data_IF_052159106149
#
_entry.id   IF_052159106149
#
_cell.length_a   1.000
_cell.length_b   1.000
_cell.length_c   1.000
_cell.angle_alpha   90.00
_cell.angle_beta   90.00
_cell.angle_gamma   90.00
#
_symmetry.space_group_name_H-M   'P 1'
#
loop_
_entity.id
_entity.type
_entity.pdbx_description
1 polymer ?
#
# COMPACT_ATOMS: atom_id res chain seq x y z
N UNK A 1 -9.93 2.17 22.62
CA UNK A 1 -11.09 2.56 21.55
C UNK A 1 -11.09 1.52 19.94
N UNK A 2 -12.31 1.08 19.98
CA UNK A 2 -11.89 0.33 18.62
C UNK A 2 -12.22 0.83 17.41
N UNK A 3 -12.97 2.20 17.73
CA UNK A 3 -13.13 3.13 16.63
C UNK A 3 -12.03 4.63 16.62
N UNK A 4 -11.03 3.96 17.28
CA UNK A 4 -9.77 4.97 17.02
C UNK A 4 -10.06 6.28 17.68
N UNK A 5 -9.69 7.62 17.13
CA UNK A 5 -9.40 8.60 17.73
C UNK A 5 -10.22 9.54 17.25
N UNK A 6 -11.16 10.40 17.85
CA UNK A 6 -12.00 11.73 17.54
C UNK A 6 -12.08 12.67 18.05
N UNK A 7 -12.80 13.44 17.35
CA UNK A 7 -13.00 15.17 17.89
C UNK A 7 -11.72 15.63 18.17
N UNK A 8 -11.56 16.62 19.67
CA UNK A 8 -10.71 17.57 19.83
C UNK A 8 -9.32 16.34 20.26
N UNK A 9 -9.64 15.27 20.36
CA UNK A 9 -8.42 14.54 20.66
C UNK A 9 -7.50 14.40 19.39
N UNK A 10 -8.40 14.23 18.34
CA UNK A 10 -7.44 13.69 16.94
C UNK A 10 -6.53 15.20 16.85
N UNK A 11 -7.34 16.51 17.30
CA UNK A 11 -6.79 17.59 16.50
C UNK A 11 -5.61 18.09 17.18
N UNK A 12 -5.73 17.96 18.72
CA UNK A 12 -4.38 17.81 19.46
C UNK A 12 -3.56 17.35 19.18
N UNK A 13 -3.47 16.03 19.12
CA UNK A 13 -2.57 14.49 19.26
C UNK A 13 -2.04 14.62 17.98
N UNK A 14 -2.58 14.91 16.99
CA UNK A 14 -2.66 14.78 15.39
C UNK A 14 -2.16 16.10 14.55
N UNK A 15 -2.96 16.43 14.36
CA UNK A 15 -3.27 18.14 12.81
C UNK A 15 -2.73 19.32 13.70
N UNK A 16 -2.35 19.34 15.03
CA UNK A 16 -1.71 20.54 15.86
C UNK A 16 -0.38 20.12 15.35
N UNK A 17 0.45 18.65 15.82
CA UNK A 17 1.98 18.72 15.71
C UNK A 17 2.30 18.37 13.85
N UNK A 18 1.11 17.60 13.35
CA UNK A 18 1.53 18.06 11.99
C UNK A 18 1.87 19.33 11.09
N UNK A 19 0.82 20.20 11.72
CA UNK A 19 1.07 21.71 11.20
C UNK A 19 2.29 22.23 11.71
N UNK A 20 2.99 21.43 12.88
CA UNK A 20 4.14 22.11 13.51
C UNK A 20 5.50 21.29 12.38
N UNK A 21 5.17 20.21 12.33
CA UNK A 21 6.27 19.76 11.20
C UNK A 21 6.33 18.31 11.65
N UNK A 22 4.94 17.72 12.19
CA UNK A 22 5.59 16.38 12.97
C UNK A 22 5.16 15.35 11.97
N UNK A 23 5.76 14.33 11.66
CA UNK A 23 5.52 13.02 10.57
C UNK A 23 4.76 11.86 11.66
N UNK A 24 3.74 11.03 10.97
CA UNK A 24 4.08 9.94 11.28
C UNK A 24 3.27 9.70 12.39
N UNK A 25 2.09 10.12 13.10
CA UNK A 25 1.85 9.71 14.45
C UNK A 25 1.88 8.43 15.04
N UNK A 26 2.55 7.83 16.39
CA UNK A 26 2.13 6.14 17.08
C UNK A 26 1.22 6.49 17.81
N UNK A 27 0.67 5.43 18.20
CA UNK A 27 -0.05 4.64 19.93
C UNK A 27 0.43 4.15 20.31
N UNK A 28 2.03 4.60 21.00
CA UNK A 28 2.46 3.66 21.87
C UNK A 28 1.98 3.16 23.22
N UNK A 29 1.38 3.78 23.78
CA UNK A 29 0.96 3.45 24.89
C UNK A 29 -0.73 3.34 25.05
N UNK A 30 -1.21 2.29 26.03
CA UNK A 30 -2.20 2.14 26.05
C UNK A 30 -2.67 2.27 27.61
N UNK A 31 -3.77 1.98 28.26
CA UNK A 31 -4.07 2.10 29.47
C UNK A 31 -4.90 1.18 29.85
N UNK A 32 -4.79 0.27 30.99
CA UNK A 32 -5.76 -1.25 31.43
C UNK A 32 -6.51 -0.44 32.69
N UNK A 33 -7.13 -0.78 33.47
CA UNK A 33 -7.49 -1.21 34.46
C UNK A 33 -7.75 -1.92 35.12
N UNK A 34 -7.38 -2.69 36.04
CA UNK A 34 -6.69 -3.72 37.26
C UNK A 34 -8.14 -4.19 37.80
N UNK A 35 -7.70 -4.92 38.49
CA UNK A 35 -9.54 -5.99 39.33
C UNK A 35 -9.88 -4.81 40.73
N UNK A 36 -8.81 -4.43 40.97
CA UNK A 36 -9.16 -3.08 41.89
C UNK A 36 -9.68 -1.25 41.06
N UNK A 37 -9.85 -1.33 40.00
CA UNK A 37 -9.72 -0.14 39.21
C UNK A 37 -8.85 0.53 39.36
N UNK A 38 -7.71 0.53 39.53
CA UNK A 38 -6.66 1.22 39.29
C UNK A 38 -5.82 1.43 37.63
N UNK A 39 -5.60 2.29 37.14
CA UNK A 39 -5.26 2.85 35.83
C UNK A 39 -3.92 2.68 36.17
N UNK A 40 -3.52 1.57 35.14
CA UNK A 40 -1.79 1.48 34.59
C UNK A 40 -1.74 1.68 33.27
N UNK A 41 -0.72 2.69 32.93
CA UNK A 41 0.24 2.78 31.54
C UNK A 41 1.09 1.63 31.14
N UNK A 42 0.88 1.08 30.04
CA UNK A 42 1.97 0.17 29.66
C UNK A 42 2.37 0.84 28.23
N UNK A 43 3.35 0.17 27.62
CA UNK A 43 3.76 0.35 26.10
C UNK A 43 3.21 -0.96 24.91
N UNK A 44 2.52 -0.93 24.68
CA UNK A 44 2.09 -1.54 23.61
C UNK A 44 3.39 -2.99 22.39
N UNK A 45 3.92 -3.62 23.03
CA UNK A 45 5.16 -4.24 22.53
C UNK A 45 5.22 -3.94 21.00
N UNK A 46 4.55 -4.33 20.26
CA UNK A 46 4.08 -4.66 18.82
C UNK A 46 4.07 -3.34 18.18
N UNK A 47 3.45 -2.33 19.03
CA UNK A 47 3.79 -0.64 18.53
C UNK A 47 5.20 -0.36 18.86
N UNK A 48 6.04 -0.53 20.14
CA UNK A 48 6.74 -0.39 20.43
C UNK A 48 8.38 -0.66 19.09
N UNK A 49 8.19 -1.81 18.79
CA UNK A 49 8.89 -2.75 17.56
C UNK A 49 8.98 -2.13 16.16
N UNK A 50 7.52 -1.50 16.00
CA UNK A 50 7.41 -1.19 14.90
C UNK A 50 7.53 0.58 14.30
N UNK A 51 7.28 0.87 15.64
CA UNK A 51 8.15 2.35 16.22
C UNK A 51 9.71 2.67 16.05
N UNK A 52 10.10 1.63 16.65
CA UNK A 52 11.60 1.58 16.33
C UNK A 52 12.39 1.51 15.20
N UNK A 53 11.45 0.67 14.49
CA UNK A 53 11.78 -0.21 12.87
C UNK A 53 11.36 1.37 12.00
N UNK A 54 10.22 2.04 12.02
CA UNK A 54 10.48 3.01 11.62
C UNK A 54 11.15 4.48 11.92
N UNK A 55 11.71 4.87 12.90
CA UNK A 55 12.59 5.40 12.91
C UNK A 55 13.91 5.37 12.76
N UNK A 56 14.64 3.74 12.43
CA UNK A 56 15.52 3.68 11.55
C UNK A 56 15.43 3.36 10.27
N UNK A 57 13.96 3.19 9.89
CA UNK A 57 14.06 3.57 8.27
C UNK A 57 14.36 4.68 7.86
N UNK A 58 13.57 5.85 8.43
CA UNK A 58 13.61 7.69 8.24
C UNK A 58 15.07 7.80 8.53
N UNK A 59 16.15 7.07 9.28
CA UNK A 59 17.40 7.65 9.25
C UNK A 59 17.74 6.59 8.22
N UNK A 60 17.77 5.45 8.02
CA UNK A 60 18.29 4.62 6.85
C UNK A 60 17.92 5.78 5.76
N UNK A 61 17.02 5.98 5.09
CA UNK A 61 16.13 6.73 4.04
C UNK A 61 16.93 8.41 3.62
N UNK A 62 17.11 8.92 5.07
CA UNK A 62 18.28 10.13 4.79
C UNK A 62 19.62 10.08 4.72
N UNK A 63 20.03 8.44 5.15
CA UNK A 63 21.61 8.62 4.73
C UNK A 63 21.97 7.84 4.05
N UNK A 64 21.59 7.25 3.57
CA UNK A 64 21.18 5.95 1.98
C UNK A 64 21.15 6.87 0.71
N UNK A 65 22.73 7.06 -0.09
CA UNK A 65 22.29 7.72 -1.37
C UNK A 65 21.78 7.42 -1.95
N UNK A 66 21.08 8.13 -2.85
CA UNK A 66 19.48 8.78 -3.57
C UNK A 66 20.00 7.00 -5.13
N UNK A 67 21.14 6.90 -5.54
CA UNK A 67 21.00 5.41 -5.76
C UNK A 67 21.17 4.59 -5.84
N UNK A 68 20.76 4.21 -4.51
CA UNK A 68 21.00 3.08 -3.66
C UNK A 68 19.51 2.81 -3.36
N UNK A 69 18.37 4.04 -2.96
CA UNK A 69 16.91 3.86 -2.74
C UNK A 69 16.62 3.37 -3.47
N UNK A 70 15.22 2.61 -2.59
CA UNK A 70 13.87 1.68 -3.23
C UNK A 70 13.30 2.69 -2.84
N UNK A 71 12.57 2.97 -4.36
CA UNK A 71 11.25 3.82 -4.05
C UNK A 71 10.03 3.06 -4.85
N UNK A 72 8.65 2.79 -4.05
CA UNK A 72 7.66 2.13 -4.74
C UNK A 72 6.69 3.63 -4.55
N UNK A 73 5.91 3.58 -5.98
CA UNK A 73 5.21 5.13 -5.91
C UNK A 73 3.94 4.09 -6.61
N UNK A 74 2.69 3.99 -5.54
CA UNK A 74 1.44 3.57 -5.75
C UNK A 74 0.17 4.83 -6.50
N UNK A 75 0.41 4.89 -7.87
CA UNK A 75 -0.33 5.94 -8.52
C UNK A 75 -1.49 5.75 -8.89
N UNK A 76 -2.47 6.44 -8.61
CA UNK A 76 -3.99 6.41 -9.01
C UNK A 76 -4.14 6.31 -9.33
N UNK A 77 -5.26 4.80 -10.29
CA UNK A 77 -6.01 4.49 -11.19
C UNK A 77 -7.36 4.46 -10.55
N UNK A 78 -8.60 4.62 -11.14
CA UNK A 78 -10.24 4.86 -10.92
C UNK A 78 -10.22 3.78 -11.69
N UNK A 79 -11.54 2.17 -10.71
CA UNK A 79 -11.87 1.30 -11.49
C UNK A 79 -13.08 1.33 -12.51
N UNK A 80 -12.48 0.98 -13.59
CA UNK A 80 -13.70 0.93 -14.54
C UNK A 80 -13.28 2.31 -15.53
N UNK A 81 -12.26 2.88 -15.46
CA UNK A 81 -11.34 3.97 -16.24
C UNK A 81 -10.30 3.79 -16.42
N UNK A 82 -10.26 4.08 -18.28
CA UNK A 82 -8.87 4.26 -18.50
C UNK A 82 -8.11 5.53 -18.49
N UNK A 83 -8.72 6.78 -17.55
CA UNK A 83 -8.28 7.81 -17.34
C UNK A 83 -8.11 7.91 -16.19
N UNK A 84 -6.43 8.31 -16.26
CA UNK A 84 -5.54 8.07 -15.43
C UNK A 84 -5.19 9.74 -14.43
N UNK A 85 -6.99 10.37 -14.49
CA UNK A 85 -7.19 11.75 -13.87
C UNK A 85 -7.30 11.82 -12.12
N UNK A 86 -6.73 11.92 -11.68
CA UNK A 86 -7.49 12.87 -9.68
C UNK A 86 -7.67 14.44 -9.48
N UNK A 87 -8.99 14.06 -9.47
CA UNK A 87 -9.62 15.29 -9.08
C UNK A 87 -8.43 16.77 -9.87
N UNK A 88 -8.54 16.43 -10.48
CA UNK A 88 -7.82 17.35 -12.22
C UNK A 88 -6.69 17.01 -12.22
N UNK A 89 -5.85 16.06 -11.41
CA UNK A 89 -4.46 16.39 -11.58
C UNK A 89 -3.99 14.81 -12.73
N UNK A 90 -3.42 15.36 -13.80
CA UNK A 90 -2.92 14.46 -14.75
C UNK A 90 -1.86 13.66 -14.15
N UNK A 91 -2.23 12.34 -13.69
CA UNK A 91 -1.48 11.28 -13.21
C UNK A 91 -0.08 11.21 -14.14
N UNK A 92 -0.03 10.67 -15.25
CA UNK A 92 0.94 10.52 -16.29
C UNK A 92 2.04 11.40 -16.53
N UNK A 93 1.43 12.64 -17.17
CA UNK A 93 2.19 13.58 -17.07
C UNK A 93 2.97 14.02 -15.61
N UNK A 94 2.36 14.06 -14.93
CA UNK A 94 2.88 14.51 -13.15
C UNK A 94 3.95 13.40 -13.01
N UNK A 95 3.46 11.81 -12.74
CA UNK A 95 4.95 10.76 -12.77
C UNK A 95 5.59 11.10 -13.59
N UNK A 96 5.58 10.81 -14.30
CA UNK A 96 6.80 10.91 -15.62
C UNK A 96 7.73 12.66 -15.35
N UNK A 97 6.91 13.79 -14.96
CA UNK A 97 8.00 14.89 -14.44
C UNK A 97 8.71 14.65 -12.68
N UNK A 98 8.26 13.87 -12.23
CA UNK A 98 8.90 12.95 -11.18
C UNK A 98 9.60 12.07 -11.15
N UNK A 99 9.39 10.96 -12.39
CA UNK A 99 10.78 10.34 -12.26
C UNK A 99 12.02 11.44 -12.97
N UNK A 100 11.76 12.01 -14.16
CA UNK A 100 13.01 12.98 -14.26
C UNK A 100 13.45 13.82 -13.15
N UNK A 101 12.91 14.18 -12.75
CA UNK A 101 13.71 14.71 -11.53
C UNK A 101 13.73 14.34 -10.60
N UNK A 102 13.35 12.74 -9.81
CA UNK A 102 14.44 11.63 -9.23
C UNK A 102 15.56 11.49 -10.09
N UNK A 103 15.45 11.20 -11.12
CA UNK A 103 16.52 10.62 -11.54
C UNK A 103 18.17 11.93 -11.30
N UNK A 104 17.58 13.27 -11.97
CA UNK A 104 18.25 14.41 -11.90
C UNK A 104 19.08 14.50 -10.56
N UNK A 105 18.24 14.36 -9.42
CA UNK A 105 18.65 14.21 -8.29
C UNK A 105 19.34 12.90 -7.44
N UNK A 106 19.56 11.79 -8.65
CA UNK A 106 20.24 10.25 -8.27
C UNK A 106 20.13 9.43 -8.43
N UNK A 107 18.82 9.35 -8.44
CA UNK A 107 18.25 7.76 -8.45
C UNK A 107 18.58 7.35 -9.25
N UNK A 108 19.08 5.88 -9.02
CA UNK A 108 18.71 5.14 -10.36
C UNK A 108 17.77 4.48 -10.84
N UNK A 109 17.35 5.08 -11.89
CA UNK A 109 16.41 4.81 -12.91
C UNK A 109 16.67 4.64 -14.02
N UNK A 110 16.58 3.51 -14.99
CA UNK A 110 16.59 2.91 -16.17
C UNK A 110 15.61 2.54 -16.89
N UNK A 111 16.02 2.93 -18.12
CA UNK A 111 15.00 2.33 -18.87
C UNK A 111 13.69 3.52 -18.93
N UNK A 112 13.46 4.51 -18.05
CA UNK A 112 12.81 5.35 -18.82
C UNK A 112 12.47 6.04 -20.35
N UNK A 113 11.05 5.90 -20.16
CA UNK A 113 10.47 5.96 -21.54
C UNK A 113 10.70 7.91 -21.70
N UNK A 114 10.90 8.12 -23.09
CA UNK A 114 11.37 9.49 -24.06
C UNK A 114 10.40 10.36 -23.40
N UNK A 115 8.92 10.36 -23.28
CA UNK A 115 8.19 11.34 -22.87
C UNK A 115 7.44 10.61 -21.91
N UNK A 116 6.31 11.15 -21.28
CA UNK A 116 4.79 11.13 -20.92
C UNK A 116 3.90 10.58 -21.41
N UNK A 117 4.18 10.40 -23.12
CA UNK A 117 3.22 10.00 -23.72
C UNK A 117 3.36 8.24 -23.67
N UNK A 118 4.60 7.54 -23.82
CA UNK A 118 4.80 6.57 -23.83
C UNK A 118 4.65 5.98 -22.66
N UNK A 119 4.94 6.71 -21.53
CA UNK A 119 5.25 5.91 -20.50
C UNK A 119 3.60 6.05 -20.26
N UNK A 120 2.49 6.53 -20.46
CA UNK A 120 0.92 6.00 -20.58
C UNK A 120 0.67 4.82 -20.87
N UNK A 121 1.28 4.82 -22.14
CA UNK A 121 1.24 3.37 -23.10
C UNK A 121 1.85 2.33 -22.57
N UNK A 122 3.00 2.21 -21.60
CA UNK A 122 4.03 1.30 -20.95
C UNK A 122 2.52 1.06 -19.44
N UNK A 123 1.66 2.19 -18.78
CA UNK A 123 1.29 2.05 -17.76
C UNK A 123 -0.08 1.25 -18.54
N UNK A 124 -0.83 1.87 -19.40
CA UNK A 124 -1.81 1.00 -19.95
C UNK A 124 -1.78 -0.48 -20.36
N UNK A 125 -0.47 -0.89 -20.83
CA UNK A 125 -0.35 -2.00 -20.81
C UNK A 125 0.20 -3.01 -20.16
N UNK A 126 1.13 -2.45 -18.76
CA UNK A 126 1.35 -3.12 -17.69
C UNK A 126 0.48 -2.50 -16.27
N UNK A 127 -0.20 -1.74 -16.24
CA UNK A 127 -0.93 -1.33 -14.77
C UNK A 127 -2.40 -1.84 -14.87
N UNK A 128 -2.51 -3.10 -15.30
CA UNK A 128 -4.07 -3.33 -15.41
C UNK A 128 -3.92 -3.91 -13.93
N UNK A 129 -5.40 -3.72 -13.71
CA UNK A 129 -5.85 -4.27 -12.15
C UNK A 129 -6.78 -4.88 -12.48
N UNK A 130 -7.62 -5.74 -12.20
CA UNK A 130 -8.67 -6.66 -12.81
C UNK A 130 -9.40 -7.21 -11.07
N UNK A 131 -10.49 -6.27 -10.88
CA UNK A 131 -11.28 -6.77 -9.74
C UNK A 131 -12.92 -8.04 -10.30
N UNK A 132 -13.03 -8.06 -11.69
CA UNK A 132 -13.72 -8.86 -11.89
C UNK A 132 -13.43 -9.90 -13.23
N UNK A 133 -13.69 -10.75 -13.14
CA UNK A 133 -13.56 -11.54 -13.62
C UNK A 133 -13.36 -11.25 -15.18
N UNK A 134 -12.01 -11.52 -15.99
CA UNK A 134 -11.64 -11.13 -17.61
C UNK A 134 -10.95 -12.01 -18.32
N UNK A 135 -11.31 -13.09 -18.71
CA UNK A 135 -10.58 -13.90 -19.14
C UNK A 135 -9.45 -13.86 -20.48
N UNK A 136 -9.86 -12.88 -21.51
CA UNK A 136 -9.22 -12.49 -22.37
C UNK A 136 -8.75 -11.18 -22.39
N UNK A 137 -9.09 -10.28 -21.06
CA UNK A 137 -8.40 -9.29 -20.70
C UNK A 137 -6.98 -9.35 -19.80
N UNK A 138 -7.13 -10.50 -18.85
CA UNK A 138 -6.15 -10.92 -17.97
C UNK A 138 -4.92 -11.99 -18.81
N UNK A 139 -5.23 -12.83 -19.58
CA UNK A 139 -4.12 -13.52 -20.32
C UNK A 139 -3.17 -12.21 -21.30
N UNK A 140 -4.30 -11.42 -22.49
CA UNK A 140 -3.20 -10.23 -22.51
C UNK A 140 -2.91 -9.57 -21.82
N UNK A 141 -2.73 -9.39 -20.73
CA UNK A 141 -2.41 -8.90 -19.19
C UNK A 141 -0.70 -9.54 -19.08
N UNK A 142 -1.46 -10.81 -18.91
CA UNK A 142 -0.41 -11.81 -18.20
C UNK A 142 0.89 -11.44 -19.25
N UNK A 143 0.87 -11.74 -21.03
CA UNK A 143 1.33 -11.71 -22.12
C UNK A 143 2.03 -10.24 -22.01
N UNK A 144 1.41 -9.64 -21.62
CA UNK A 144 2.20 -8.44 -22.19
C UNK A 144 2.56 -7.08 -21.17
N UNK A 145 2.04 -6.99 -20.16
CA UNK A 145 2.28 -7.05 -19.14
C UNK A 145 3.30 -6.93 -17.90
N UNK A 146 4.06 -8.31 -18.26
CA UNK A 146 5.22 -8.85 -17.29
C UNK A 146 4.67 -8.79 -15.86
N UNK A 147 3.76 -8.81 -15.32
CA UNK A 147 3.45 -8.99 -13.90
C UNK A 147 4.09 -9.61 -13.10
N UNK A 148 4.65 -9.28 -11.55
CA UNK A 148 5.26 -9.79 -10.65
C UNK A 148 4.31 -11.19 -10.35
N UNK A 149 5.25 -12.37 -10.46
CA UNK A 149 4.19 -13.47 -10.10
C UNK A 149 4.71 -13.69 -8.79
N UNK A 150 3.76 -14.14 -7.81
CA UNK A 150 3.75 -14.23 -6.46
C UNK A 150 3.66 -15.76 -6.31
N UNK A 151 4.28 -16.50 -5.66
CA UNK A 151 3.87 -17.83 -5.51
C UNK A 151 2.77 -18.39 -4.00
N UNK A 152 2.44 -19.11 -3.41
CA UNK A 152 1.76 -18.79 -2.37
C UNK A 152 2.63 -19.36 -1.50
N UNK A 153 4.01 -20.05 -1.22
CA UNK A 153 4.52 -19.98 -0.31
C UNK A 153 5.16 -18.55 0.18
N UNK A 154 5.74 -17.46 -1.06
CA UNK A 154 5.84 -16.57 -0.95
C UNK A 154 5.29 -15.86 0.13
N UNK A 155 3.60 -15.70 -0.42
CA UNK A 155 2.83 -15.08 0.01
C UNK A 155 2.57 -15.38 1.51
N UNK A 156 2.30 -16.83 1.92
CA UNK A 156 2.33 -16.57 3.11
C UNK A 156 3.37 -16.69 4.01
N UNK A 157 4.58 -16.80 3.87
CA UNK A 157 5.57 -16.43 4.06
C UNK A 157 5.18 -14.66 4.98
N UNK A 158 5.13 -13.90 3.73
CA UNK A 158 4.71 -12.32 4.21
C UNK A 158 3.50 -12.54 4.96
N UNK A 159 2.59 -12.97 4.53
CA UNK A 159 1.51 -13.00 5.83
C UNK A 159 1.54 -13.46 7.00
N UNK A 160 1.97 -14.43 7.26
CA UNK A 160 2.91 -14.99 8.58
C UNK A 160 3.68 -13.59 9.08
N UNK A 161 4.79 -13.28 8.37
CA UNK A 161 5.03 -12.23 9.49
C UNK A 161 4.57 -11.20 9.20
N UNK A 162 3.77 -10.36 8.80
CA UNK A 162 2.72 -8.96 8.61
C UNK A 162 1.34 -9.01 9.02
N UNK A 163 0.73 -10.03 9.01
CA UNK A 163 -0.28 -10.04 9.69
C UNK A 163 -0.81 -10.89 10.84
N UNK A 164 -1.90 -10.59 11.93
CA UNK A 164 -2.10 -11.51 12.60
C UNK A 164 -2.89 -12.72 12.03
N UNK A 165 -3.10 -14.13 12.70
CA UNK A 165 -3.67 -15.60 12.50
C UNK A 165 -5.19 -14.75 11.70
N UNK A 166 -6.14 -14.18 12.66
CA UNK A 166 -7.16 -14.10 12.60
C UNK A 166 -7.59 -12.80 11.36
N UNK A 167 -6.25 -12.06 11.30
CA UNK A 167 -6.49 -11.12 10.04
C UNK A 167 -6.13 -11.89 8.58
N UNK A 168 -5.44 -12.71 8.76
CA UNK A 168 -5.76 -13.26 7.54
C UNK A 168 -6.70 -14.48 7.11
N UNK A 169 -7.57 -14.98 8.18
CA UNK A 169 -8.73 -15.98 8.28
C UNK A 169 -10.11 -15.31 7.88
N UNK A 170 -10.15 -13.52 8.02
CA UNK A 170 -10.72 -12.43 7.23
C UNK A 170 -10.91 -12.35 5.85
N UNK A 171 -9.37 -12.86 5.42
CA UNK A 171 -9.53 -12.63 4.58
C UNK A 171 -9.88 -13.58 3.59
N UNK A 172 -9.81 -14.93 3.79
CA UNK A 172 -10.20 -16.48 3.56
C UNK A 172 -11.67 -16.28 3.35
N UNK A 173 -11.94 -16.22 4.58
CA UNK A 173 -13.52 -16.35 4.97
C UNK A 173 -14.41 -15.39 3.72
N UNK A 174 -13.78 -13.91 3.19
CA UNK A 174 -14.12 -13.29 2.07
C UNK A 174 -13.47 -13.37 0.51
N UNK A 175 -12.62 -13.95 0.12
CA UNK A 175 -12.29 -14.42 -0.90
C UNK A 175 -11.64 -15.79 -1.09
N UNK A 176 -11.77 -16.27 0.10
CA UNK A 176 -11.37 -18.04 0.00
C UNK A 176 -9.84 -18.18 -0.03
N UNK A 177 -9.35 -19.59 -0.03
CA UNK A 177 -8.11 -19.41 -0.20
C UNK A 177 -6.86 -18.75 -1.37
N UNK A 178 -5.74 -18.72 -1.10
CA UNK A 178 -4.94 -17.93 -1.62
C UNK A 178 -4.94 -18.97 -3.20
N UNK A 179 -5.03 -18.28 -4.36
CA UNK A 179 -4.88 -17.13 -4.93
C UNK A 179 -6.25 -16.20 -4.72
N UNK A 180 -7.20 -16.96 -4.33
CA UNK A 180 -8.53 -15.91 -4.61
C UNK A 180 -8.90 -16.08 -6.16
N UNK A 181 -10.09 -15.15 -6.83
CA UNK A 181 -10.40 -15.08 -7.88
C UNK A 181 -9.72 -13.63 -8.70
N UNK A 182 -9.23 -13.37 -8.54
CA UNK A 182 -8.25 -11.59 -9.17
C UNK A 182 -7.09 -11.80 -9.16
N UNK A 183 -6.75 -12.06 -10.61
CA UNK A 183 -5.02 -11.35 -11.09
C UNK A 183 -4.57 -13.50 -10.70
N UNK A 184 -5.47 -14.59 -10.43
CA UNK A 184 -4.87 -15.39 -10.51
C UNK A 184 -4.82 -16.22 -11.38
N UNK A 185 -3.54 -16.87 -11.56
CA UNK A 185 -3.13 -18.06 -13.18
C UNK A 185 -3.68 -19.11 -13.11
N UNK A 186 -3.76 -19.88 -14.11
CA UNK A 186 -4.18 -21.01 -13.40
C UNK A 186 -3.10 -22.21 -13.14
N UNK A 187 -2.00 -21.61 -12.72
CA UNK A 187 -1.37 -22.56 -12.18
C UNK A 187 -0.68 -21.98 -10.88
N UNK A 188 -2.00 -21.44 -10.33
CA UNK A 188 -2.02 -21.32 -8.79
C UNK A 188 -1.06 -19.94 -7.96
N UNK A 189 -0.68 -19.14 -9.30
CA UNK A 189 0.08 -17.96 -8.72
C UNK A 189 -0.93 -16.51 -8.44
N UNK A 190 -0.30 -15.40 -8.03
CA UNK A 190 -0.82 -14.25 -7.75
C UNK A 190 -0.07 -13.28 -9.13
N UNK A 191 -0.43 -12.36 -9.97
CA UNK A 191 0.23 -11.64 -10.44
C UNK A 191 -0.06 -10.24 -9.78
N UNK A 192 1.01 -9.36 -9.73
CA UNK A 192 1.42 -8.00 -9.57
C UNK A 192 1.33 -7.22 -10.45
N UNK A 193 0.63 -6.04 -10.78
CA UNK A 193 1.04 -5.47 -11.73
C UNK A 193 1.74 -4.18 -11.50
N UNK A 194 3.19 -3.78 -12.19
CA UNK A 194 4.05 -3.10 -11.93
C UNK A 194 5.17 -2.74 -13.06
N UNK A 195 5.94 -1.16 -13.30
CA UNK A 195 6.35 -0.85 -13.70
C UNK A 195 7.47 -0.42 -13.32
N UNK A 196 8.60 -1.52 -13.46
CA UNK A 196 9.94 -0.93 -12.75
C UNK A 196 11.07 -0.63 -13.63
N UNK A 197 11.88 0.88 -13.14
CA UNK A 197 12.54 1.47 -13.98
C UNK A 197 13.98 1.89 -12.57
N UNK A 198 14.88 0.62 -12.71
CA UNK A 198 15.63 0.21 -11.65
C UNK A 198 15.35 0.45 -10.49
N UNK A 199 16.05 1.22 -9.77
CA UNK A 199 15.47 1.38 -8.50
C UNK A 199 14.20 2.03 -7.66
N UNK A 200 13.16 2.32 -8.73
CA UNK A 200 12.19 2.83 -8.44
C UNK A 200 10.81 2.13 -9.37
N UNK A 201 9.93 1.78 -8.68
CA UNK A 201 8.96 0.95 -9.17
C UNK A 201 7.49 1.89 -9.39
N UNK A 202 6.56 1.56 -10.41
CA UNK A 202 5.26 2.23 -10.18
C UNK A 202 4.45 1.05 -10.23
N UNK A 203 3.36 1.35 -9.07
CA UNK A 203 2.08 -0.09 -9.09
C UNK A 203 0.89 0.96 -9.06
N UNK A 204 -0.20 0.34 -9.56
CA UNK A 204 -1.53 0.90 -9.38
C UNK A 204 -1.93 0.92 -8.14
N UNK A 205 -2.46 1.50 -7.94
CA UNK A 205 -3.07 1.10 -6.60
C UNK A 205 -4.73 0.63 -6.79
N UNK A 206 -4.43 -0.64 -6.47
CA UNK A 206 -5.25 -1.60 -5.98
C UNK A 206 -6.70 -1.47 -5.54
N UNK A 207 -7.64 -2.30 -5.86
CA UNK A 207 -9.43 -1.89 -5.16
C UNK A 207 -8.77 -2.30 -4.31
N UNK A 208 -9.31 -1.31 -3.11
CA UNK A 208 -9.54 -2.40 -1.74
C UNK A 208 -10.79 -2.94 -1.43
N UNK A 209 -11.91 -3.24 -2.61
CA UNK A 209 -13.42 -3.51 -2.03
C UNK A 209 -12.93 -4.27 -3.55
N UNK A 210 -14.24 -5.39 -3.01
CA UNK A 210 -15.13 -6.22 -4.42
C UNK A 210 -16.60 -5.81 -5.24
N UNK A 211 -16.63 -6.39 -6.20
CA UNK A 211 -17.94 -6.38 -6.80
C UNK A 211 -18.19 -4.98 -8.02
N UNK A 212 -19.44 -4.65 -8.36
CA UNK A 212 -19.67 -3.75 -9.61
C UNK A 212 -20.16 -2.51 -8.99
N UNK A 213 -20.13 -1.93 -7.91
CA UNK A 213 -20.42 -0.90 -7.25
C UNK A 213 -18.66 0.05 -7.45
N UNK A 214 -18.75 0.93 -8.04
CA UNK A 214 -17.74 1.38 -7.89
C UNK A 214 -17.24 2.25 -6.90
N UNK A 215 -17.72 2.73 -5.72
CA UNK A 215 -17.74 3.62 -5.00
C UNK A 215 -17.09 2.58 -3.68
N UNK A 216 -18.08 0.69 -3.88
CA UNK A 216 -17.28 0.23 -2.71
C UNK A 216 -16.27 -0.30 -3.05
N UNK A 217 -15.60 -0.68 -4.29
CA UNK A 217 -14.68 -0.79 -4.73
C UNK A 217 -13.00 0.08 -4.44
N UNK A 218 -13.70 1.18 -4.78
CA UNK A 218 -12.82 2.50 -4.05
C UNK A 218 -12.21 2.47 -2.42
N UNK A 219 -13.43 2.52 -2.35
CA UNK A 219 -13.34 2.52 -0.96
C UNK A 219 -13.66 1.48 0.42
N UNK A 220 -13.64 0.50 -0.17
CA UNK A 220 -14.11 -0.37 0.39
C UNK A 220 -14.90 -0.90 1.27
N UNK A 221 -15.93 -1.91 2.20
CA UNK A 221 -16.52 -1.96 2.92
C UNK A 221 -15.99 -2.72 3.98
N UNK A 222 -16.83 -2.65 5.25
CA UNK A 222 -16.70 -3.57 6.28
C UNK A 222 -15.79 -4.85 6.13
N UNK A 223 -15.36 -5.20 4.70
CA UNK A 223 -14.75 -6.32 4.39
C UNK A 223 -13.52 -6.68 4.39
N UNK A 224 -12.79 -7.50 4.54
CA UNK A 224 -11.16 -7.72 4.33
C UNK A 224 -10.75 -6.86 2.95
N UNK A 225 -9.65 -6.33 2.72
CA UNK A 225 -9.02 -6.62 1.41
C UNK A 225 -8.64 -7.67 0.70
N UNK A 226 -8.94 -8.41 -0.59
CA UNK A 226 -8.57 -9.36 -1.23
C UNK A 226 -6.93 -9.60 -1.11
N UNK A 227 -6.63 -10.24 -1.57
CA UNK A 227 -5.67 -11.03 -1.93
C UNK A 227 -4.27 -10.47 -2.80
N UNK A 228 -5.22 -9.52 -3.96
CA UNK A 228 -3.97 -9.10 -4.29
C UNK A 228 -3.72 -7.42 -4.18
N UNK A 229 -4.57 -6.94 -3.04
CA UNK A 229 -4.78 -5.66 -2.07
C UNK A 229 -3.31 -5.63 -1.32
N UNK A 230 -3.65 -6.90 -0.78
CA UNK A 230 -2.76 -7.60 0.15
C UNK A 230 -1.24 -7.57 -0.17
N UNK A 231 -1.15 -8.91 -1.51
CA UNK A 231 -0.07 -9.25 -2.20
C UNK A 231 0.63 -7.93 -2.59
N UNK A 232 -0.16 -6.67 -3.09
CA UNK A 232 0.62 -5.80 -3.61
C UNK A 232 1.54 -4.78 -2.19
N UNK A 233 1.00 -4.82 -1.54
CA UNK A 233 1.91 -4.17 -0.54
C UNK A 233 2.77 -4.84 -0.01
N UNK A 234 3.10 -6.12 0.26
CA UNK A 234 3.59 -7.37 1.42
C UNK A 234 4.76 -7.39 0.40
N UNK A 235 4.44 -7.51 -1.07
CA UNK A 235 5.79 -7.58 -2.21
C UNK A 235 6.42 -6.45 -1.98
N UNK A 236 5.95 -4.96 -2.16
CA UNK A 236 6.75 -3.87 -1.66
C UNK A 236 7.60 -3.65 -0.46
N UNK A 237 7.03 -4.34 0.89
CA UNK A 237 7.71 -4.58 1.84
C UNK A 237 8.94 -5.55 1.72
N UNK A 238 8.55 -6.80 1.27
CA UNK A 238 8.98 -8.15 1.51
C UNK A 238 9.98 -8.45 0.15
N UNK A 239 9.28 -8.39 -0.98
CA UNK A 239 9.96 -8.80 -2.54
C UNK A 239 10.79 -7.59 -2.62
N UNK A 240 10.25 -6.51 -3.31
CA UNK A 240 10.97 -5.64 -3.42
C UNK A 240 12.02 -4.97 -2.27
N UNK A 241 11.27 -4.75 -1.01
CA UNK A 241 11.97 -4.19 0.04
C UNK A 241 12.17 -1.95 -0.53
N UNK A 242 11.02 -1.94 -0.34
CA UNK A 242 10.95 -0.51 -0.52
C UNK A 242 11.71 0.31 0.59
N UNK A 243 12.46 1.17 0.93
CA UNK A 243 13.09 2.35 1.77
C UNK A 243 11.63 3.11 1.71
N UNK A 244 11.24 3.77 0.79
CA UNK A 244 10.09 4.64 0.58
C UNK A 244 9.35 3.98 -0.47
N UNK A 245 7.79 4.23 0.52
CA UNK A 245 6.33 4.35 -0.05
C UNK A 245 5.97 5.65 -0.55
N UNK A 246 4.87 6.21 -2.11
CA UNK A 246 4.22 6.93 -2.06
C UNK A 246 3.51 6.71 -2.96
N UNK A 247 2.30 7.57 -1.84
CA UNK A 247 0.84 7.24 -2.89
C UNK A 247 0.79 8.73 -3.65
N UNK A 248 0.60 8.30 -4.66
CA UNK A 248 0.71 9.61 -5.65
C UNK A 248 -0.71 9.31 -6.48
N UNK A 249 -1.76 11.01 -6.41
CA UNK A 249 -3.09 11.11 -6.26
C UNK A 249 -3.50 12.21 -5.37
N UNK A 250 -4.68 12.14 -5.29
CA UNK A 250 -4.91 13.21 -4.73
C UNK A 250 -5.01 12.56 -3.15
N UNK A 251 -5.26 11.02 -2.98
CA UNK A 251 -5.09 10.39 -1.87
C UNK A 251 -5.00 9.08 -1.69
N UNK A 252 -4.41 8.34 -0.68
CA UNK A 252 -4.34 7.32 -1.10
C UNK A 252 -5.89 6.15 -0.91
N UNK A 253 -5.58 4.50 -0.43
CA UNK A 253 -6.68 4.48 -0.27
C UNK A 253 -6.78 3.48 0.97
N UNK A 254 -5.78 3.43 1.94
CA UNK A 254 -5.58 2.80 3.12
C UNK A 254 -6.65 3.43 3.76
N UNK A 255 -6.80 4.34 3.85
CA UNK A 255 -7.74 4.90 4.90
C UNK A 255 -9.67 4.66 4.48
N UNK A 256 -9.85 3.88 3.41
CA UNK A 256 -11.10 3.02 2.90
C UNK A 256 -10.40 1.86 3.20
N UNK A 257 -9.95 1.12 4.28
CA UNK A 257 -9.71 -0.14 4.75
C UNK A 257 -10.72 -0.22 5.76
N UNK A 258 -11.32 -1.14 6.20
CA UNK A 258 -12.01 -1.21 7.31
C UNK A 258 -11.45 -0.79 9.04
N UNK A 259 -12.28 -0.45 10.19
CA UNK A 259 -12.12 -0.16 11.19
C UNK A 259 -11.64 1.42 11.01
N UNK A 260 -9.92 1.16 12.12
CA UNK A 260 -9.64 2.43 12.42
C UNK A 260 -9.02 3.15 11.36
N UNK A 261 -8.92 4.35 11.18
CA UNK A 261 -8.30 5.34 10.48
C UNK A 261 -7.05 5.86 11.23
N UNK A 262 -7.23 6.17 12.42
CA UNK A 262 -6.01 6.99 13.46
C UNK A 262 -5.96 5.81 14.51
N UNK A 263 -5.07 6.42 15.36
CA UNK A 263 -4.09 5.58 16.49
C UNK A 263 -4.74 3.96 16.54
N UNK A 264 -3.78 3.65 15.02
CA UNK A 264 -3.88 2.38 14.54
C UNK A 264 -2.61 1.18 15.39
N UNK A 265 -3.15 0.11 15.39
CA UNK A 265 -2.78 -1.12 15.95
C UNK A 265 -2.44 -2.16 15.22
N UNK A 266 -1.64 -3.82 15.30
CA UNK A 266 -1.38 -4.57 14.48
C UNK A 266 -2.88 -5.20 14.21
N UNK A 267 -3.92 -4.65 14.19
CA UNK A 267 -5.41 -5.25 14.02
C UNK A 267 -6.09 -4.70 12.86
N UNK A 268 -5.02 -3.15 12.66
CA UNK A 268 -5.27 -2.42 11.41
C UNK A 268 -4.52 -2.61 9.93
N UNK A 269 -5.68 -2.62 8.89
CA UNK A 269 -4.71 -2.90 7.67
C UNK A 269 -3.90 -2.00 7.36
N UNK A 270 -4.16 -0.70 7.54
CA UNK A 270 -3.23 0.33 7.13
C UNK A 270 -1.95 -0.10 7.54
N UNK A 271 -2.16 -0.15 9.25
CA UNK A 271 -0.69 -0.59 9.72
C UNK A 271 0.20 -1.64 9.26
N UNK A 272 -0.39 -2.60 8.91
CA UNK A 272 0.28 -3.68 8.55
C UNK A 272 0.66 -4.25 7.33
N UNK A 273 -0.02 -3.30 6.21
CA UNK A 273 0.73 -3.17 4.97
C UNK A 273 1.66 -2.17 4.54
N UNK A 274 1.62 -1.47 5.14
CA UNK A 274 2.73 -0.10 5.25
C UNK A 274 4.17 -0.51 6.15
N UNK A 275 3.39 -1.53 6.93
CA UNK A 275 4.85 -1.71 8.20
C UNK A 275 5.55 -0.69 8.74
N UNK A 276 6.88 -0.67 8.84
CA UNK A 276 8.06 -0.01 9.07
C UNK A 276 8.13 1.00 8.05
N UNK A 277 7.83 1.15 6.97
CA UNK A 277 8.45 1.76 5.60
C UNK A 277 8.16 3.62 5.62
N UNK A 278 8.85 3.94 5.42
CA UNK A 278 8.74 5.70 5.13
C UNK A 278 7.69 5.64 4.38
N UNK A 279 6.96 6.74 4.55
CA UNK A 279 5.06 6.31 3.59
C UNK A 279 4.71 8.30 3.55
N UNK A 280 4.16 8.23 2.08
CA UNK A 280 4.31 9.91 1.79
C UNK A 280 3.09 9.64 1.02
N UNK A 281 2.20 10.82 0.79
CA UNK A 281 1.20 10.83 0.45
C UNK A 281 1.49 12.44 -0.94
#
# INVERSE_FOLDING_TARGET
DPMGMAGGFMSQSIVTPEIDGAIRPFALFAQYEDEEGLRHSYAVPERLKTFVSTINNYLNLNTKPNSEKKVAIYYYKGPGQNALTAAGMEVVPSLYNLLVRMKQEGYNISGLPANAEKLGKMIQAQGAVFNSYAEGAFNDFMQKGHPELITKDQYESWVKESLRPEKYQEVVDAFGEFPGNYMATNDGKLGIARLQFGNVVLMPQNAAGSGDNSFQVIHGTNMAPPHTYIASYLWMQHGFKADALIHFGTHGSLEFTPRKQVALCSNDWPDRLVGAVPHFY
#
